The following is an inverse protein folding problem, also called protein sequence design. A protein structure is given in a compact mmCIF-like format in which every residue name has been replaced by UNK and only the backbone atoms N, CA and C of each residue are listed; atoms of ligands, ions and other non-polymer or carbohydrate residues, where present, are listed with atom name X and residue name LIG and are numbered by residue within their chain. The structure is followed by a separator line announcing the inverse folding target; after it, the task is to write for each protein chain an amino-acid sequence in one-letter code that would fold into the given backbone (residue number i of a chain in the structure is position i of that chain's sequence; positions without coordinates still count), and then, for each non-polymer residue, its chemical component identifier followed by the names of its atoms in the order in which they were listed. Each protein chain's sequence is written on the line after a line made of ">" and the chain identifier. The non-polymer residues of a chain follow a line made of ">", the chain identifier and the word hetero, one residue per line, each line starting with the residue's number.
data_IF_433083319696
#
_entry.id   IF_433083319696
#
_cell.length_a   1.000
_cell.length_b   1.000
_cell.length_c   1.000
_cell.angle_alpha   90.00
_cell.angle_beta   90.00
_cell.angle_gamma   90.00
#
_symmetry.space_group_name_H-M   'P 1'
#
loop_
_entity.id
_entity.type
_entity.pdbx_description
1 polymer ?
#
# COMPACT_ATOMS: atom_id res chain seq x y z
N UNK A 1 -19.61 48.54 7.18
CA UNK A 1 -18.69 47.19 7.69
C UNK A 1 -19.67 45.89 7.27
N UNK A 2 -19.35 45.39 6.18
CA UNK A 2 -19.84 43.72 6.21
C UNK A 2 -19.07 42.87 6.67
N UNK A 3 -19.32 42.01 7.51
CA UNK A 3 -19.10 40.73 8.45
C UNK A 3 -17.96 39.89 7.56
N UNK A 4 -16.49 39.99 7.53
CA UNK A 4 -16.03 38.61 6.69
C UNK A 4 -16.31 37.22 7.07
N UNK A 5 -16.16 36.24 5.72
CA UNK A 5 -16.59 35.57 6.09
C UNK A 5 -15.67 34.17 7.03
N UNK A 6 -16.57 33.76 8.08
CA UNK A 6 -15.72 32.99 9.03
C UNK A 6 -14.91 31.70 7.96
N UNK A 7 -13.60 31.74 8.26
CA UNK A 7 -12.92 30.23 7.17
C UNK A 7 -13.62 29.53 8.07
N UNK A 8 -13.89 28.40 7.62
CA UNK A 8 -14.25 27.10 8.39
C UNK A 8 -12.83 26.62 8.54
N UNK A 9 -12.20 26.33 9.65
CA UNK A 9 -11.20 25.45 9.50
C UNK A 9 -12.08 23.92 9.42
N UNK A 10 -11.15 23.79 7.92
CA UNK A 10 -11.37 22.57 7.59
C UNK A 10 -11.01 21.37 8.48
N UNK A 11 -11.22 20.33 9.23
CA UNK A 11 -10.57 19.61 9.65
C UNK A 11 -10.33 19.08 9.07
N UNK A 12 -8.36 18.12 8.85
CA UNK A 12 -8.26 18.18 7.56
C UNK A 12 -8.50 16.25 7.88
N UNK A 13 -9.15 15.79 6.85
CA UNK A 13 -9.51 14.49 7.04
C UNK A 13 -8.43 13.45 7.29
N UNK A 14 -8.88 12.39 8.04
CA UNK A 14 -7.76 11.95 8.53
C UNK A 14 -7.55 10.35 7.64
N UNK A 15 -6.23 10.33 8.25
CA UNK A 15 -5.16 9.28 7.13
C UNK A 15 -6.02 7.69 7.89
N UNK A 16 -6.46 7.40 6.96
CA UNK A 16 -7.44 5.62 7.21
C UNK A 16 -6.07 4.82 6.62
N UNK A 17 -5.44 4.06 7.83
CA UNK A 17 -4.80 2.53 7.66
C UNK A 17 -5.41 1.47 8.35
N UNK A 18 -5.46 0.18 7.31
CA UNK A 18 -5.72 -1.15 7.56
C UNK A 18 -4.27 -1.46 8.95
N UNK A 19 -4.76 -2.40 9.88
CA UNK A 19 -4.14 -2.70 11.08
C UNK A 19 -2.91 -3.91 10.08
N UNK A 20 -3.41 -5.07 9.24
CA UNK A 20 -3.12 -5.31 8.36
C UNK A 20 -1.72 -4.92 7.51
N UNK A 21 -2.03 -4.01 6.75
CA UNK A 21 -1.68 -3.50 6.03
C UNK A 21 -0.23 -2.19 6.61
N UNK A 22 -0.86 -1.67 7.86
CA UNK A 22 0.77 -1.25 8.97
C UNK A 22 1.73 -2.28 9.29
N UNK A 23 0.94 -3.35 9.51
CA UNK A 23 1.97 -4.45 9.93
C UNK A 23 2.55 -5.18 9.02
N UNK A 24 2.32 -5.25 8.06
CA UNK A 24 2.62 -5.81 6.49
C UNK A 24 3.76 -4.62 6.11
N UNK A 25 3.34 -3.52 6.25
CA UNK A 25 4.52 -2.37 5.68
C UNK A 25 5.67 -2.01 6.28
N UNK A 26 5.54 -2.33 8.16
CA UNK A 26 6.32 -2.13 8.57
C UNK A 26 7.35 -3.00 9.30
N UNK A 27 6.71 -4.72 9.31
CA UNK A 27 7.00 -5.75 9.80
C UNK A 27 7.55 -6.84 8.81
N UNK A 28 7.12 -6.78 7.62
CA UNK A 28 7.55 -7.43 6.24
C UNK A 28 8.23 -7.57 6.37
N UNK A 29 9.36 -9.16 5.84
CA UNK A 29 10.68 -9.78 6.08
C UNK A 29 10.69 -10.78 5.37
N UNK A 30 12.07 -11.67 4.48
CA UNK A 30 12.25 -12.83 4.66
C UNK A 30 11.82 -12.63 2.93
N UNK A 31 11.66 -13.87 2.30
CA UNK A 31 11.77 -14.09 1.10
C UNK A 31 10.43 -13.60 0.26
N UNK A 32 10.43 -12.87 -0.83
CA UNK A 32 9.79 -13.22 -2.04
C UNK A 32 9.44 -14.77 -2.66
N UNK A 33 7.86 -15.35 -2.03
CA UNK A 33 7.72 -16.52 -2.74
C UNK A 33 6.99 -16.37 -4.05
N UNK A 34 7.10 -17.63 -4.93
CA UNK A 34 6.22 -17.32 -6.32
C UNK A 34 4.73 -17.91 -5.54
N UNK A 35 3.69 -16.51 -5.87
CA UNK A 35 2.30 -16.90 -5.44
C UNK A 35 1.94 -17.81 -6.43
N UNK A 36 1.98 -19.15 -5.79
CA UNK A 36 1.95 -20.37 -5.78
C UNK A 36 0.48 -20.40 -6.75
N UNK A 37 0.14 -21.29 -7.17
CA UNK A 37 -0.88 -22.05 -8.31
C UNK A 37 -2.32 -21.78 -7.09
N UNK A 38 -2.59 -20.35 -6.71
CA UNK A 38 -3.71 -20.11 -5.50
C UNK A 38 -5.16 -20.44 -6.53
N UNK A 39 -5.62 -21.19 -5.70
CA UNK A 39 -6.56 -21.99 -5.96
C UNK A 39 -7.92 -20.78 -6.02
N UNK A 40 -8.72 -20.56 -7.20
CA UNK A 40 -9.46 -19.29 -7.26
C UNK A 40 -10.41 -19.69 -6.25
N UNK A 41 -10.71 -20.43 -5.65
CA UNK A 41 -11.40 -20.37 -4.56
C UNK A 41 -11.03 -19.99 -2.80
N UNK A 42 -9.45 -20.03 -2.83
CA UNK A 42 -8.60 -19.72 -1.66
C UNK A 42 -9.35 -19.00 -0.91
N UNK A 43 -10.08 -17.41 -1.18
CA UNK A 43 -10.51 -16.39 -0.18
C UNK A 43 -12.05 -16.91 0.21
N UNK A 44 -12.57 -17.86 -0.35
CA UNK A 44 -13.57 -18.25 0.00
C UNK A 44 -14.00 -19.28 1.04
N UNK A 45 -12.53 -20.32 0.60
CA UNK A 45 -12.50 -21.70 1.41
C UNK A 45 -11.98 -20.87 2.99
N UNK A 46 -11.24 -19.64 2.81
CA UNK A 46 -10.88 -19.07 3.77
C UNK A 46 -11.58 -18.44 4.47
N UNK A 47 -12.63 -17.49 4.22
CA UNK A 47 -13.65 -17.03 4.22
C UNK A 47 -14.67 -18.01 5.36
N UNK A 48 -15.07 -19.41 4.78
CA UNK A 48 -15.75 -20.76 5.33
C UNK A 48 -15.43 -20.99 6.75
N UNK A 49 -13.63 -21.14 6.77
CA UNK A 49 -12.78 -21.46 8.04
C UNK A 49 -12.90 -20.85 9.03
N UNK A 50 -12.89 -19.40 8.69
CA UNK A 50 -13.05 -18.42 10.04
C UNK A 50 -14.80 -18.92 10.39
N UNK A 51 -15.79 -18.83 9.43
CA UNK A 51 -16.77 -19.04 10.05
C UNK A 51 -17.67 -20.48 10.24
N UNK A 52 -16.35 -21.17 10.82
CA UNK A 52 -16.42 -22.40 11.39
C UNK A 52 -15.86 -22.48 12.10
N UNK A 53 -15.08 -21.98 12.90
CA UNK A 53 -13.93 -21.71 13.67
C UNK A 53 -14.49 -20.59 15.17
N UNK A 54 -15.59 -19.89 14.42
CA UNK A 54 -16.09 -19.08 15.43
C UNK A 54 -17.13 -19.48 15.66
N UNK A 55 -18.07 -20.02 14.85
CA UNK A 55 -19.45 -21.09 15.21
C UNK A 55 -19.14 -22.65 16.37
N UNK A 56 -18.22 -23.14 16.22
CA UNK A 56 -17.79 -23.47 16.99
C UNK A 56 -17.11 -23.40 18.57
N UNK A 57 -17.14 -21.83 19.05
CA UNK A 57 -17.10 -20.77 20.02
C UNK A 57 -18.41 -20.98 20.85
N UNK A 58 -17.69 -20.77 22.27
CA UNK A 58 -19.18 -20.93 23.56
C UNK A 58 -19.78 -19.40 23.33
N UNK A 59 -21.12 -19.91 23.64
CA UNK A 59 -21.86 -18.45 24.05
C UNK A 59 -21.24 -17.46 24.76
N UNK A 60 -21.59 -15.97 24.09
CA UNK A 60 -20.51 -14.95 24.56
C UNK A 60 -18.93 -14.51 24.24
N UNK A 61 -19.18 -15.44 23.22
CA UNK A 61 -17.74 -15.10 22.15
C UNK A 61 -18.61 -14.17 21.04
N UNK A 62 -17.61 -13.22 20.80
CA UNK A 62 -17.72 -11.82 19.80
C UNK A 62 -17.29 -12.43 18.45
N UNK A 63 -17.59 -11.89 17.39
CA UNK A 63 -17.48 -12.52 16.28
C UNK A 63 -17.08 -10.91 15.16
N UNK A 64 -16.13 -11.14 14.71
CA UNK A 64 -15.92 -9.97 13.67
C UNK A 64 -15.68 -8.56 14.21
N UNK A 65 -15.28 -8.09 15.02
CA UNK A 65 -15.72 -7.11 16.07
C UNK A 65 -14.72 -5.87 15.34
N UNK A 66 -15.20 -4.91 14.91
CA UNK A 66 -14.93 -3.75 14.42
C UNK A 66 -14.04 -3.00 15.63
N UNK A 67 -12.80 -2.56 15.22
CA UNK A 67 -11.98 -1.36 16.20
C UNK A 67 -11.20 -0.39 15.19
N UNK A 68 -11.68 0.73 15.58
CA UNK A 68 -10.98 2.07 15.95
C UNK A 68 -9.94 2.56 16.62
N UNK A 69 -8.66 2.89 15.65
CA UNK A 69 -7.69 3.51 17.30
C UNK A 69 -7.40 4.84 16.30
N UNK A 70 -7.46 6.04 17.11
CA UNK A 70 -7.17 7.25 16.52
C UNK A 70 -5.63 7.73 16.84
N UNK A 71 -4.76 8.21 16.06
CA UNK A 71 -3.65 8.80 16.82
C UNK A 71 -3.72 10.21 16.06
N UNK A 72 -3.97 10.89 17.04
CA UNK A 72 -3.61 12.46 17.43
C UNK A 72 -2.26 13.26 16.51
N UNK A 73 -1.28 12.72 17.22
CA UNK A 73 -0.10 13.30 16.80
C UNK A 73 0.47 12.84 15.32
N UNK A 74 -0.50 12.82 14.14
CA UNK A 74 -0.46 12.62 13.26
C UNK A 74 -0.46 13.80 12.71
N UNK A 75 0.16 14.43 11.48
CA UNK A 75 -0.34 15.58 10.81
C UNK A 75 -1.18 15.04 9.43
N UNK A 76 -2.18 14.74 9.13
CA UNK A 76 -3.44 14.83 9.65
C UNK A 76 -3.84 13.66 10.88
N UNK A 77 -4.84 13.76 11.21
CA UNK A 77 -4.80 12.55 11.92
C UNK A 77 -5.37 10.62 11.86
N UNK A 78 -4.10 9.84 12.44
CA UNK A 78 -4.49 9.14 11.73
C UNK A 78 -4.95 7.57 12.56
N UNK A 79 -6.01 7.58 11.83
CA UNK A 79 -6.84 5.99 11.79
C UNK A 79 -6.15 5.16 11.73
N UNK A 80 -6.07 4.24 12.93
CA UNK A 80 -5.54 2.45 12.02
C UNK A 80 -6.87 1.80 12.76
N UNK A 81 -7.56 1.06 11.78
CA UNK A 81 -9.05 0.47 11.62
C UNK A 81 -8.78 -1.02 11.52
N UNK A 82 -9.49 -2.18 12.20
CA UNK A 82 -9.06 -3.51 12.16
C UNK A 82 -10.59 -4.53 12.47
N UNK A 83 -10.71 -5.37 12.27
CA UNK A 83 -11.68 -6.12 12.27
C UNK A 83 -10.86 -7.73 13.23
N UNK A 84 -11.67 -7.43 14.41
CA UNK A 84 -10.94 -8.86 15.75
C UNK A 84 -12.02 -9.87 14.92
N UNK A 85 -11.21 -10.95 14.34
CA UNK A 85 -11.66 -12.31 14.11
C UNK A 85 -12.51 -12.99 15.47
N UNK A 86 -12.27 -12.52 16.61
CA UNK A 86 -12.95 -13.61 17.79
C UNK A 86 -12.51 -12.35 19.13
N UNK A 87 -13.68 -12.37 20.20
CA UNK A 87 -13.28 -11.67 21.13
C UNK A 87 -14.14 -12.24 21.98
N UNK A 88 -13.49 -12.87 23.72
CA UNK A 88 -14.11 -13.58 24.83
C UNK A 88 -13.98 -12.12 25.23
N UNK A 89 -15.00 -11.26 25.75
CA UNK A 89 -15.39 -10.30 26.85
C UNK A 89 -15.05 -10.76 28.16
N UNK A 90 -15.83 -11.47 28.18
CA UNK A 90 -16.40 -12.18 30.05
C UNK A 90 -15.18 -13.11 30.24
N UNK A 91 -14.02 -13.04 30.12
CA UNK A 91 -13.11 -13.50 30.52
C UNK A 91 -11.83 -13.19 31.09
N UNK A 92 -11.03 -13.30 32.47
CA UNK A 92 -9.74 -12.70 33.23
C UNK A 92 -8.76 -13.28 33.29
N UNK A 93 -7.63 -13.17 32.04
CA UNK A 93 -7.85 -11.81 31.13
C UNK A 93 -9.02 -11.58 30.24
N UNK A 94 -9.27 -10.60 29.51
CA UNK A 94 -9.77 -10.43 28.36
C UNK A 94 -8.97 -11.25 27.48
N UNK A 95 -9.71 -12.47 26.12
CA UNK A 95 -9.14 -13.01 25.61
C UNK A 95 -9.01 -12.27 24.08
N UNK A 96 -8.50 -12.43 22.99
CA UNK A 96 -8.61 -11.89 22.00
C UNK A 96 -8.16 -13.08 20.99
N UNK A 97 -8.91 -13.28 19.69
CA UNK A 97 -8.39 -14.34 18.79
C UNK A 97 -8.55 -14.10 17.82
N UNK A 98 -7.48 -14.35 17.35
CA UNK A 98 -7.32 -13.83 15.45
C UNK A 98 -6.80 -15.48 14.91
N UNK A 99 -7.72 -15.27 13.86
CA UNK A 99 -7.98 -16.92 12.76
C UNK A 99 -7.20 -16.54 11.61
N UNK A 100 -6.21 -17.71 11.43
CA UNK A 100 -5.52 -18.19 10.04
C UNK A 100 -5.76 -19.41 9.62
N UNK A 101 -6.18 -19.70 8.11
CA UNK A 101 -6.63 -20.53 7.49
C UNK A 101 -5.25 -20.81 6.59
N UNK A 102 -5.23 -22.24 6.45
CA UNK A 102 -3.94 -22.96 5.94
C UNK A 102 -4.21 -24.68 5.08
N UNK A 103 -3.55 -24.57 4.20
CA UNK A 103 -3.11 -26.16 3.71
C UNK A 103 -2.32 -26.83 4.03
N UNK A 104 -0.78 -26.26 4.82
CA UNK A 104 0.18 -26.75 5.43
C UNK A 104 -0.21 -27.54 6.27
N UNK A 105 0.66 -28.44 6.25
CA UNK A 105 0.03 -29.35 7.83
C UNK A 105 0.52 -28.33 9.47
N UNK A 106 -0.56 -28.90 10.06
CA UNK A 106 -0.24 -28.14 11.55
C UNK A 106 0.80 -28.62 12.33
N UNK A 107 1.72 -29.53 11.90
CA UNK A 107 2.44 -29.82 12.71
C UNK A 107 3.94 -29.20 12.14
N UNK A 108 3.75 -28.22 11.15
CA UNK A 108 4.90 -27.53 10.38
C UNK A 108 4.78 -26.35 10.92
N UNK A 109 3.40 -26.15 11.54
CA UNK A 109 2.83 -24.60 12.08
C UNK A 109 3.58 -24.53 13.40
N UNK A 110 4.07 -23.98 14.13
CA UNK A 110 4.79 -23.38 15.35
C UNK A 110 4.36 -22.26 15.56
N UNK A 111 4.58 -21.08 16.92
CA UNK A 111 4.19 -20.50 17.55
C UNK A 111 5.29 -19.48 16.30
N UNK A 112 5.94 -19.23 16.23
CA UNK A 112 7.08 -18.28 15.71
C UNK A 112 6.73 -18.40 14.10
N UNK A 113 5.50 -19.31 13.47
CA UNK A 113 5.38 -19.24 12.06
C UNK A 113 5.85 -18.30 11.08
N UNK A 114 4.88 -17.27 11.47
CA UNK A 114 4.51 -16.17 11.01
C UNK A 114 4.14 -15.01 12.23
N UNK A 115 5.50 -13.92 12.37
CA UNK A 115 5.44 -13.18 13.10
C UNK A 115 3.94 -12.19 12.70
N UNK A 116 4.15 -11.80 11.36
CA UNK A 116 2.64 -10.66 10.89
C UNK A 116 1.55 -10.91 11.71
N UNK A 117 1.32 -12.24 11.81
CA UNK A 117 0.00 -12.87 12.36
C UNK A 117 -0.09 -12.20 14.05
N UNK A 118 0.99 -12.87 14.91
CA UNK A 118 1.25 -11.82 15.82
C UNK A 118 1.10 -10.89 16.08
N UNK A 119 1.41 -9.65 14.95
CA UNK A 119 1.80 -8.43 15.15
C UNK A 119 -0.05 -7.82 14.65
N UNK A 120 -0.61 -8.55 14.05
CA UNK A 120 -1.93 -8.39 13.83
C UNK A 120 -2.86 -8.23 15.30
N UNK A 121 -2.36 -8.98 15.54
CA UNK A 121 -3.32 -9.67 17.23
C UNK A 121 -2.95 -8.70 18.16
N UNK A 122 -1.63 -8.35 18.43
CA UNK A 122 -1.39 -7.16 19.24
C UNK A 122 -1.74 -6.12 18.97
N UNK A 123 -1.92 -5.67 17.65
CA UNK A 123 -2.42 -4.49 17.63
C UNK A 123 -3.96 -4.73 17.94
N UNK A 124 -4.80 -5.08 17.85
CA UNK A 124 -5.79 -5.38 18.18
C UNK A 124 -6.28 -5.68 19.98
N UNK A 125 -4.99 -6.42 20.31
CA UNK A 125 -5.05 -6.48 21.92
C UNK A 125 -4.63 -4.79 22.66
N UNK A 126 -3.73 -4.28 21.97
CA UNK A 126 -3.32 -3.26 22.36
C UNK A 126 -4.83 -1.85 22.17
N UNK A 127 -5.61 -1.92 20.99
CA UNK A 127 -6.44 -1.11 20.75
C UNK A 127 -8.08 -1.57 21.94
N UNK A 128 -8.18 -2.65 21.90
CA UNK A 128 -9.40 -2.94 23.13
C UNK A 128 -8.47 -2.81 24.55
N UNK A 129 -7.58 -3.17 25.10
CA UNK A 129 -7.01 -2.82 26.61
C UNK A 129 -7.10 -1.37 26.46
N UNK A 130 -6.87 -0.62 25.87
CA UNK A 130 -6.90 0.60 25.50
C UNK A 130 -8.10 1.51 25.75
N UNK A 131 -9.27 0.91 24.76
CA UNK A 131 -10.73 1.29 25.22
C UNK A 131 -11.18 0.64 26.28
N UNK A 132 -10.60 -0.46 26.67
CA UNK A 132 -11.60 -0.96 28.07
C UNK A 132 -10.46 -1.07 29.54
N UNK A 133 -9.79 0.01 29.53
CA UNK A 133 -8.59 0.55 30.37
C UNK A 133 -8.53 -1.12 31.36
N UNK A 134 -8.05 -2.05 30.37
CA UNK A 134 -7.45 -3.63 30.65
C UNK A 134 -5.65 -3.33 31.17
N UNK A 135 -5.34 -4.18 32.05
CA UNK A 135 -3.92 -3.95 32.27
C UNK A 135 -3.31 -4.77 31.17
N UNK A 136 -3.88 -5.66 30.66
CA UNK A 136 -3.06 -6.73 30.14
C UNK A 136 -4.68 -7.51 29.55
N UNK A 137 -3.93 -8.24 28.08
CA UNK A 137 -4.98 -9.46 27.48
C UNK A 137 -4.24 -10.40 27.07
N UNK A 138 -4.88 -11.27 26.65
CA UNK A 138 -4.22 -13.13 26.29
C UNK A 138 -4.51 -12.71 24.92
N UNK A 139 -3.63 -13.22 24.11
CA UNK A 139 -4.52 -13.59 22.28
C UNK A 139 -4.24 -15.17 22.06
N UNK A 140 -5.04 -15.80 21.47
CA UNK A 140 -5.15 -16.62 20.80
C UNK A 140 -5.04 -16.58 19.36
N UNK A 141 -3.72 -16.89 19.21
CA UNK A 141 -3.57 -17.19 17.31
C UNK A 141 -3.88 -18.61 16.63
N UNK A 142 -5.04 -18.86 16.38
CA UNK A 142 -5.80 -20.11 16.25
C UNK A 142 -5.48 -20.38 14.24
N UNK A 143 -4.84 -21.23 14.09
CA UNK A 143 -4.63 -21.58 12.75
C UNK A 143 -6.03 -23.02 12.66
N UNK A 144 -6.46 -22.78 11.62
CA UNK A 144 -7.18 -23.97 11.08
C UNK A 144 -6.74 -24.75 9.44
N UNK A 145 -6.63 -25.46 9.62
CA UNK A 145 -6.39 -26.37 8.62
C UNK A 145 -7.64 -27.02 7.43
N UNK A 146 -7.67 -26.32 6.18
CA UNK A 146 -8.72 -26.16 5.71
C UNK A 146 -9.52 -27.56 4.95
N UNK A 147 -8.81 -28.51 4.66
CA UNK A 147 -8.81 -30.08 4.64
C UNK A 147 -9.43 -30.61 5.41
N UNK A 148 -8.45 -30.70 6.58
CA UNK A 148 -8.56 -31.73 7.97
C UNK A 148 -9.71 -31.19 8.94
N UNK A 149 -9.82 -29.74 8.53
CA UNK A 149 -10.96 -29.14 10.03
C UNK A 149 -10.41 -29.13 10.90
N UNK A 150 -9.11 -29.56 11.09
CA UNK A 150 -8.60 -28.91 12.43
C UNK A 150 -7.87 -27.73 13.04
N UNK A 151 -7.35 -27.64 14.01
CA UNK A 151 -7.48 -26.54 14.87
C UNK A 151 -6.26 -26.47 15.48
N UNK A 152 -5.13 -25.59 15.64
CA UNK A 152 -4.18 -25.35 16.61
C UNK A 152 -3.70 -24.14 17.14
N UNK A 153 -3.80 -23.83 18.06
CA UNK A 153 -3.77 -22.60 19.14
C UNK A 153 -2.23 -22.48 19.47
N UNK A 154 -2.31 -21.10 19.45
CA UNK A 154 -0.72 -20.65 20.49
C UNK A 154 -1.65 -19.58 21.33
N UNK A 155 -0.68 -19.82 23.10
CA UNK A 155 -1.39 -18.19 23.16
C UNK A 155 -0.83 -17.71 24.28
N UNK A 156 -0.82 -16.16 24.26
CA UNK A 156 0.44 -15.46 24.62
C UNK A 156 -0.73 -14.09 25.57
N UNK A 157 -0.02 -13.73 27.04
CA UNK A 157 -0.35 -12.99 27.51
C UNK A 157 0.57 -11.74 27.72
N UNK A 158 0.08 -10.80 27.23
CA UNK A 158 0.65 -9.39 27.17
C UNK A 158 0.15 -8.39 28.00
N UNK A 159 0.67 -7.41 28.68
CA UNK A 159 0.90 -6.52 29.30
C UNK A 159 0.44 -5.05 28.40
N UNK A 160 -0.48 -4.04 28.82
CA UNK A 160 -0.92 -3.39 28.34
C UNK A 160 0.25 -2.13 27.79
N UNK A 161 1.54 -2.43 28.46
CA UNK A 161 2.98 -1.57 28.12
C UNK A 161 3.41 -2.17 27.39
N UNK A 162 3.65 -3.42 27.31
CA UNK A 162 4.09 -4.20 26.00
C UNK A 162 3.42 -4.09 24.65
N UNK A 163 1.84 -3.77 24.87
CA UNK A 163 0.94 -3.62 23.82
C UNK A 163 1.45 -2.31 22.88
N UNK A 164 1.18 -1.53 24.53
CA UNK A 164 1.80 0.17 23.97
C UNK A 164 2.97 0.24 23.25
N UNK A 165 3.98 -0.30 23.77
CA UNK A 165 5.44 0.18 23.12
C UNK A 165 4.93 -0.61 21.37
N UNK A 166 4.85 -1.76 21.48
CA UNK A 166 4.78 -1.86 20.52
C UNK A 166 4.18 -1.58 19.14
N UNK A 167 2.71 -1.22 19.50
CA UNK A 167 2.11 -0.26 18.55
C UNK A 167 2.06 1.27 18.25
N UNK A 168 3.45 1.42 19.64
CA UNK A 168 3.93 2.77 19.09
C UNK A 168 5.12 2.77 18.18
N UNK A 169 5.97 1.85 18.20
CA UNK A 169 6.74 1.59 17.21
C UNK A 169 6.27 1.42 15.71
N UNK A 170 5.16 0.74 15.87
CA UNK A 170 4.83 0.68 14.15
C UNK A 170 4.23 1.97 13.66
N UNK A 171 3.36 2.54 14.61
CA UNK A 171 2.47 3.93 14.21
C UNK A 171 3.67 4.77 13.84
N UNK A 172 4.60 4.67 14.60
CA UNK A 172 6.25 5.92 14.19
C UNK A 172 6.77 5.64 13.35
N UNK A 173 7.07 4.29 13.01
CA UNK A 173 7.59 3.82 11.82
C UNK A 173 6.78 4.52 10.57
N UNK A 174 5.40 4.08 10.64
CA UNK A 174 4.65 4.41 9.51
C UNK A 174 4.33 6.03 9.08
N UNK A 175 4.08 6.41 10.50
CA UNK A 175 3.92 8.19 10.26
C UNK A 175 5.43 8.80 9.76
N UNK A 176 6.27 8.34 10.20
CA UNK A 176 7.60 8.71 9.58
C UNK A 176 7.87 8.67 7.83
N UNK A 177 7.68 7.48 7.12
CA UNK A 177 7.10 7.43 6.32
C UNK A 177 6.04 8.42 5.47
N UNK A 178 4.59 8.30 6.07
CA UNK A 178 3.46 8.75 5.64
C UNK A 178 3.97 10.49 5.34
N UNK A 179 4.66 11.36 6.28
CA UNK A 179 4.88 12.52 6.39
C UNK A 179 5.94 12.53 5.37
N UNK A 180 6.48 12.06 4.74
CA UNK A 180 7.53 11.97 3.94
C UNK A 180 7.31 12.02 2.60
N UNK A 181 6.14 10.96 2.69
CA UNK A 181 5.36 11.32 1.29
C UNK A 181 4.03 12.37 0.67
N UNK A 182 4.02 12.91 1.69
CA UNK A 182 2.83 14.14 1.91
C UNK A 182 3.79 15.06 1.42
N UNK A 183 5.05 15.45 2.40
CA UNK A 183 5.90 16.46 1.74
C UNK A 183 6.13 16.45 0.12
N UNK A 184 6.86 15.33 0.03
CA UNK A 184 6.75 14.75 -1.59
C UNK A 184 5.88 15.40 -2.42
N UNK A 185 4.37 15.07 -2.57
CA UNK A 185 3.40 15.52 -2.90
C UNK A 185 3.33 16.94 -3.09
N UNK A 186 3.18 17.66 -1.67
CA UNK A 186 2.93 18.95 -1.97
C UNK A 186 3.82 19.50 -3.02
N UNK A 187 5.34 19.49 -2.54
CA UNK A 187 6.47 19.30 -3.87
C UNK A 187 5.84 19.48 -5.09
N UNK A 188 5.38 17.99 -5.07
CA UNK A 188 5.11 17.72 -6.85
C UNK A 188 4.32 18.59 -7.24
N UNK A 189 2.85 18.82 -6.22
CA UNK A 189 2.07 19.79 -7.06
C UNK A 189 2.21 20.81 -7.15
N UNK A 190 3.21 21.69 -6.11
CA UNK A 190 3.89 22.95 -6.18
C UNK A 190 4.50 23.20 -7.70
N UNK A 191 5.36 22.16 -7.95
CA UNK A 191 6.13 22.08 -9.18
C UNK A 191 5.29 22.04 -10.40
N UNK A 192 4.05 21.15 -10.48
CA UNK A 192 3.49 20.83 -11.79
C UNK A 192 2.71 22.25 -12.18
N UNK A 193 2.26 23.08 -10.83
CA UNK A 193 1.30 24.11 -11.17
C UNK A 193 2.37 25.02 -11.73
N UNK A 194 3.51 25.56 -11.44
CA UNK A 194 4.80 26.53 -11.72
C UNK A 194 5.22 25.92 -13.34
N UNK A 195 5.53 24.32 -13.65
CA UNK A 195 5.85 24.19 -15.07
C UNK A 195 5.16 24.70 -16.37
N UNK A 196 5.77 25.23 -17.37
CA UNK A 196 4.84 26.04 -18.62
C UNK A 196 4.83 24.53 -19.32
N UNK A 197 4.68 24.53 -20.64
CA UNK A 197 5.29 23.80 -21.82
C UNK A 197 6.84 23.38 -22.28
N UNK A 198 7.35 22.13 -21.73
CA UNK A 198 8.61 21.98 -22.05
C UNK A 198 9.47 22.35 -23.66
N UNK A 199 8.56 22.90 -24.60
CA UNK A 199 9.22 23.20 -25.84
C UNK A 199 8.73 24.98 -25.92
N UNK A 200 9.49 25.17 -26.64
CA UNK A 200 9.60 26.72 -27.56
C UNK A 200 8.06 27.03 -27.88
N UNK A 201 7.80 26.04 -28.86
CA UNK A 201 6.40 26.23 -29.73
C UNK A 201 5.40 25.06 -29.65
N UNK A 202 3.97 24.87 -29.45
CA UNK A 202 3.61 23.57 -30.07
C UNK A 202 3.27 23.98 -31.39
N UNK A 203 3.81 22.25 -32.16
CA UNK A 203 3.11 22.10 -33.71
C UNK A 203 1.81 22.19 -33.95
N UNK A 204 1.96 22.38 -35.42
CA UNK A 204 -0.08 21.88 -35.45
C UNK A 204 -0.93 21.01 -35.12
N UNK A 205 -1.98 21.82 -34.11
CA UNK A 205 -3.04 20.68 -33.53
C UNK A 205 -2.44 20.27 -32.51
N UNK A 206 -1.20 20.28 -31.83
CA UNK A 206 -0.59 19.55 -30.73
C UNK A 206 -1.79 20.41 -29.28
N UNK A 207 -1.75 21.56 -29.65
CA UNK A 207 -1.87 22.60 -28.34
C UNK A 207 -3.61 22.41 -28.80
N UNK A 208 -4.62 22.09 -29.46
CA UNK A 208 -5.96 21.31 -29.49
C UNK A 208 -6.09 20.37 -28.85
N UNK A 209 -5.46 19.11 -29.20
CA UNK A 209 -5.18 17.98 -28.48
C UNK A 209 -4.98 18.01 -27.17
N UNK A 210 -3.89 18.53 -26.52
CA UNK A 210 -3.56 19.57 -25.29
C UNK A 210 -5.17 19.08 -24.67
N UNK A 211 -5.38 20.85 -24.73
CA UNK A 211 -6.62 21.21 -24.41
C UNK A 211 -7.64 20.13 -24.59
N UNK A 212 -7.85 19.31 -25.51
CA UNK A 212 -9.27 18.33 -25.13
C UNK A 212 -8.89 17.49 -24.52
N UNK A 213 -7.63 16.70 -24.26
CA UNK A 213 -7.26 15.89 -23.15
C UNK A 213 -7.21 16.43 -21.63
N UNK A 214 -7.10 17.69 -21.50
CA UNK A 214 -7.12 18.34 -20.26
C UNK A 214 -8.49 18.12 -20.02
N UNK A 215 -9.59 19.02 -20.91
CA UNK A 215 -10.72 18.90 -20.50
C UNK A 215 -11.70 17.18 -20.44
N UNK A 216 -11.34 16.24 -21.04
CA UNK A 216 -11.68 14.98 -20.64
C UNK A 216 -11.14 14.84 -19.50
N UNK A 217 -10.13 15.06 -18.57
CA UNK A 217 -9.84 14.26 -17.17
C UNK A 217 -10.72 15.37 -16.25
N UNK A 218 -10.62 16.83 -16.46
CA UNK A 218 -11.59 17.26 -15.84
C UNK A 218 -13.20 17.25 -15.59
N UNK A 219 -13.57 16.86 -17.31
CA UNK A 219 -15.02 16.39 -17.10
C UNK A 219 -15.32 14.87 -16.69
N UNK A 220 -13.90 14.48 -16.22
CA UNK A 220 -14.32 12.60 -16.18
C UNK A 220 -14.89 11.71 -17.30
N UNK A 221 -14.30 12.35 -18.56
CA UNK A 221 -14.77 12.31 -20.06
C UNK A 221 -13.82 11.13 -20.43
N UNK A 222 -14.48 10.42 -21.67
CA UNK A 222 -13.44 9.68 -22.52
C UNK A 222 -13.02 10.74 -24.26
N UNK A 223 -11.85 10.58 -24.25
CA UNK A 223 -11.31 11.30 -25.78
C UNK A 223 -11.10 10.63 -26.32
N UNK A 224 -11.12 10.93 -27.92
CA UNK A 224 -10.41 9.67 -29.09
C UNK A 224 -9.80 10.84 -29.76
N UNK A 225 -8.93 10.92 -30.20
CA UNK A 225 -8.01 11.27 -31.23
C UNK A 225 -7.11 11.04 -32.52
N UNK A 226 -7.88 11.16 -33.36
CA UNK A 226 -6.76 11.07 -34.79
C UNK A 226 -6.14 12.21 -34.96
N UNK A 227 -4.57 11.73 -34.66
CA UNK A 227 -3.42 12.78 -34.93
C UNK A 227 -3.20 12.33 -36.15
N UNK A 228 -2.15 12.81 -36.84
CA UNK A 228 -0.02 12.24 -37.77
C UNK A 228 0.16 12.08 -36.84
N UNK A 229 1.51 11.41 -37.54
CA UNK A 229 2.67 10.86 -36.73
C UNK A 229 3.59 12.39 -36.91
N UNK A 230 3.80 12.27 -35.71
CA UNK A 230 5.54 13.61 -35.94
C UNK A 230 4.44 14.82 -35.42
N UNK A 231 3.26 14.52 -34.77
CA UNK A 231 2.77 16.13 -34.23
C UNK A 231 3.04 16.20 -32.83
N UNK A 232 3.83 15.32 -32.05
CA UNK A 232 3.62 15.24 -30.79
C UNK A 232 2.58 14.85 -30.02
N UNK A 233 2.17 13.83 -30.35
CA UNK A 233 0.80 13.22 -29.45
C UNK A 233 1.20 12.92 -28.00
N UNK A 234 2.24 12.33 -28.05
CA UNK A 234 2.68 11.77 -26.42
C UNK A 234 2.79 13.04 -25.23
N UNK A 235 3.98 13.40 -25.37
CA UNK A 235 3.41 15.55 -25.02
C UNK A 235 2.03 16.18 -24.94
N UNK A 236 1.17 15.60 -26.18
CA UNK A 236 0.12 16.53 -25.99
C UNK A 236 -0.71 15.58 -25.08
N UNK A 237 -0.59 14.19 -24.90
CA UNK A 237 -1.41 13.95 -23.47
C UNK A 237 -0.67 13.48 -22.71
N UNK A 238 0.57 13.79 -22.06
CA UNK A 238 1.12 13.58 -20.85
C UNK A 238 1.08 14.70 -20.56
N UNK A 239 1.35 15.90 -21.16
CA UNK A 239 1.68 17.49 -20.17
C UNK A 239 0.23 17.92 -19.68
N UNK A 240 -0.75 17.42 -20.20
CA UNK A 240 -1.94 18.04 -19.45
C UNK A 240 -2.76 17.03 -18.89
N UNK A 241 -2.28 15.74 -19.02
CA UNK A 241 -2.45 15.14 -17.55
C UNK A 241 -2.04 15.07 -16.04
N UNK A 242 -0.47 15.91 -16.45
CA UNK A 242 0.64 15.63 -15.33
C UNK A 242 0.41 17.27 -14.52
N UNK A 243 -0.77 18.46 -15.52
CA UNK A 243 -1.18 19.46 -15.38
C UNK A 243 -2.33 19.19 -14.54
N UNK A 244 -3.36 18.58 -14.79
CA UNK A 244 -4.39 17.90 -13.75
C UNK A 244 -3.87 17.09 -12.61
N UNK A 245 -3.05 16.24 -12.82
CA UNK A 245 -2.59 15.74 -11.24
C UNK A 245 -2.67 16.74 -10.15
N UNK A 246 -1.33 17.56 -10.69
CA UNK A 246 -1.41 18.52 -9.36
C UNK A 246 -2.34 19.74 -8.96
N UNK A 247 -3.59 19.38 -9.70
CA UNK A 247 -4.73 20.09 -9.28
C UNK A 247 -5.86 18.93 -8.61
N UNK A 248 -5.32 17.80 -8.33
CA UNK A 248 -6.31 16.76 -7.47
C UNK A 248 -7.39 16.37 -8.54
N UNK A 249 -7.05 16.43 -10.07
CA UNK A 249 -8.42 15.92 -10.83
C UNK A 249 -7.89 14.41 -10.81
N UNK A 250 -6.82 13.92 -11.01
CA UNK A 250 -6.35 12.72 -11.08
C UNK A 250 -5.74 12.12 -10.17
N UNK A 251 -5.07 11.46 -9.68
CA UNK A 251 -4.86 10.32 -8.31
C UNK A 251 -3.64 9.96 -9.27
N UNK A 252 -3.14 9.38 -10.33
CA UNK A 252 -2.19 8.40 -10.89
C UNK A 252 -2.81 8.71 -12.48
N UNK A 253 -1.73 8.55 -13.16
CA UNK A 253 -1.25 8.69 -14.58
C UNK A 253 -0.69 7.51 -14.90
N UNK A 254 -1.32 6.69 -15.94
CA UNK A 254 -1.29 5.33 -16.56
C UNK A 254 -0.96 5.59 -17.82
N UNK A 255 0.26 5.47 -18.40
CA UNK A 255 0.29 5.65 -19.75
C UNK A 255 0.49 4.40 -20.62
N UNK A 256 -0.95 3.82 -22.00
CA UNK A 256 -0.08 2.75 -22.09
C UNK A 256 0.10 2.83 -23.98
N UNK A 257 0.59 1.65 -23.92
CA UNK A 257 1.79 1.77 -25.33
C UNK A 257 2.04 0.35 -25.66
N UNK A 258 1.56 0.26 -27.03
CA UNK A 258 1.37 -1.05 -27.49
C UNK A 258 2.91 -1.24 -27.95
N UNK A 259 3.98 -0.48 -27.87
CA UNK A 259 5.30 -0.96 -28.55
C UNK A 259 6.17 -0.25 -27.53
N UNK A 260 7.56 -0.84 -27.34
CA UNK A 260 8.59 -0.48 -27.14
C UNK A 260 9.05 1.26 -26.90
N UNK A 261 9.27 1.44 -28.06
CA UNK A 261 9.88 2.61 -29.03
C UNK A 261 8.93 3.83 -28.33
N UNK A 262 7.29 3.80 -28.06
CA UNK A 262 5.99 4.45 -27.73
C UNK A 262 6.76 4.67 -26.28
N UNK A 263 7.28 3.79 -25.39
CA UNK A 263 7.95 4.15 -23.92
C UNK A 263 8.88 4.53 -24.06
N UNK A 264 10.05 4.40 -24.70
CA UNK A 264 11.21 5.74 -24.77
C UNK A 264 10.74 6.74 -25.02
N UNK A 265 9.48 7.30 -26.04
CA UNK A 265 9.35 8.82 -26.14
C UNK A 265 8.57 9.37 -25.34
N UNK A 266 7.91 8.10 -24.59
CA UNK A 266 6.80 8.48 -22.59
C UNK A 266 8.24 8.72 -21.97
N UNK A 267 8.61 8.21 -21.56
CA UNK A 267 10.09 8.50 -20.57
C UNK A 267 11.04 9.79 -20.62
N UNK A 268 11.37 10.16 -22.91
CA UNK A 268 11.62 11.25 -22.83
C UNK A 268 10.93 12.21 -22.67
N UNK A 269 9.48 12.38 -22.82
CA UNK A 269 8.70 13.71 -22.60
C UNK A 269 8.53 13.88 -21.51
N UNK A 270 8.87 12.63 -20.35
CA UNK A 270 8.85 13.05 -18.96
C UNK A 270 10.04 13.85 -18.38
N UNK A 271 10.93 13.13 -18.75
CA UNK A 271 12.42 14.24 -18.56
C UNK A 271 12.67 15.19 -19.10
N UNK A 272 12.32 15.84 -20.76
CA UNK A 272 11.46 16.98 -21.09
C UNK A 272 11.28 17.98 -19.79
N UNK A 273 10.21 17.53 -19.43
CA UNK A 273 9.30 18.04 -18.21
C UNK A 273 10.23 18.76 -17.07
N UNK A 274 11.10 16.93 -16.60
CA UNK A 274 12.02 17.46 -15.26
C UNK A 274 13.10 18.65 -15.78
N UNK A 275 13.62 18.91 -17.31
CA UNK A 275 14.53 19.86 -17.59
C UNK A 275 13.95 21.16 -17.20
N UNK A 276 12.76 21.68 -17.01
CA UNK A 276 11.98 22.59 -16.70
C UNK A 276 11.69 22.78 -15.42
N UNK A 277 11.79 21.69 -14.34
CA UNK A 277 11.69 22.16 -12.79
C UNK A 277 10.25 21.46 -12.34
N UNK A 278 10.21 20.24 -13.49
CA UNK A 278 8.92 19.61 -12.69
C UNK A 278 9.38 17.90 -11.67
N UNK A 279 9.11 18.52 -10.40
CA UNK A 279 9.08 16.94 -9.73
C UNK A 279 7.97 15.90 -9.88
N UNK A 280 8.53 15.03 -10.50
CA UNK A 280 7.44 14.06 -10.68
C UNK A 280 8.03 12.65 -11.19
N UNK A 281 7.83 11.47 -10.03
CA UNK A 281 8.12 10.37 -9.68
C UNK A 281 7.16 9.91 -11.23
N UNK A 282 8.13 8.74 -11.70
CA UNK A 282 7.78 7.56 -12.93
C UNK A 282 8.25 6.42 -12.89
N UNK A 283 7.29 5.61 -13.09
CA UNK A 283 7.67 4.30 -12.86
C UNK A 283 7.56 3.31 -14.07
N UNK A 284 8.35 2.58 -15.15
CA UNK A 284 8.59 2.01 -16.26
C UNK A 284 8.23 0.55 -16.04
N UNK A 285 7.09 -0.11 -16.21
CA UNK A 285 6.80 -1.64 -16.25
C UNK A 285 7.72 -2.06 -17.00
N UNK A 286 8.72 -3.51 -16.36
CA UNK A 286 9.08 -4.03 -17.58
C UNK A 286 9.08 -5.62 -17.01
N UNK A 287 8.44 -6.34 -18.32
CA UNK A 287 8.70 -7.78 -18.07
C UNK A 287 9.34 -8.24 -16.90
N UNK A 288 8.70 -9.50 -16.02
CA UNK A 288 9.83 -10.04 -15.12
C UNK A 288 10.83 -11.13 -15.47
N UNK A 289 10.74 -11.64 -17.18
CA UNK A 289 11.53 -12.11 -17.74
C UNK A 289 13.01 -11.29 -18.33
N UNK A 290 12.54 -9.79 -18.31
CA UNK A 290 13.26 -8.88 -18.79
C UNK A 290 14.05 -8.18 -17.52
N UNK A 291 13.55 -8.33 -16.47
CA UNK A 291 14.29 -7.47 -15.32
C UNK A 291 15.14 -8.22 -14.24
N UNK A 292 14.32 -9.58 -14.37
CA UNK A 292 15.48 -10.79 -13.77
C UNK A 292 16.27 -11.03 -13.92
N UNK A 293 17.33 -10.65 -12.73
CA UNK A 293 18.88 -10.93 -12.79
C UNK A 293 19.19 -12.52 -13.03
N UNK A 294 17.86 -13.32 -12.95
CA UNK A 294 18.41 -14.98 -12.31
C UNK A 294 17.34 -15.44 -13.08
N UNK A 295 17.64 -15.62 -14.79
CA UNK A 295 16.83 -16.78 -15.85
C UNK A 295 17.17 -18.13 -15.90
N UNK A 296 16.44 -18.81 -15.88
CA UNK A 296 15.09 -19.02 -15.86
C UNK A 296 13.93 -18.20 -14.62
N UNK A 297 13.39 -17.43 -14.82
CA UNK A 297 12.31 -16.89 -13.40
C UNK A 297 11.61 -17.81 -12.82
N UNK A 298 12.50 -18.17 -11.84
CA UNK A 298 12.17 -19.38 -10.78
C UNK A 298 12.60 -18.59 -9.18
N UNK A 299 11.44 -17.84 -8.65
CA UNK A 299 11.75 -17.20 -7.58
C UNK A 299 11.85 -18.02 -6.14
N UNK A 300 11.62 -19.42 -6.38
CA UNK A 300 12.22 -20.23 -5.20
C UNK A 300 13.19 -19.57 -4.35
N UNK A 301 13.05 -19.28 -3.11
CA UNK A 301 14.31 -18.90 -2.15
C UNK A 301 15.23 -19.85 -1.80
N UNK A 302 14.96 -21.20 -2.44
CA UNK A 302 16.17 -22.16 -1.96
C UNK A 302 17.24 -21.96 -3.42
N UNK A 303 16.48 -21.48 -4.32
CA UNK A 303 17.32 -21.72 -6.12
C UNK A 303 17.49 -20.02 -6.09
N UNK A 304 16.89 -18.67 -5.49
CA UNK A 304 17.35 -18.45 -6.41
C UNK A 304 17.11 -16.53 -5.36
N UNK A 305 18.61 -16.05 -5.36
CA UNK A 305 19.30 -15.67 -4.32
C UNK A 305 18.57 -14.28 -4.23
N UNK A 306 17.98 -13.74 -5.51
CA UNK A 306 17.01 -12.21 -5.47
C UNK A 306 15.78 -12.50 -4.58
N UNK A 307 15.39 -13.73 -4.76
CA UNK A 307 13.92 -14.27 -3.86
C UNK A 307 14.18 -14.28 -2.24
N UNK A 308 15.67 -14.36 -2.30
CA UNK A 308 15.83 -15.03 -0.55
C UNK A 308 15.66 -13.63 0.29
N UNK A 309 15.52 -13.19 1.30
CA UNK A 309 15.52 -12.22 2.28
C UNK A 309 14.92 -10.96 1.57
N UNK A 310 14.24 -11.04 0.29
CA UNK A 310 13.84 -9.84 -0.88
C UNK A 310 12.81 -8.74 0.00
N UNK A 311 12.32 -9.14 0.95
CA UNK A 311 11.30 -8.14 1.69
C UNK A 311 12.66 -7.26 2.86
N UNK A 312 13.57 -7.76 2.93
CA UNK A 312 14.59 -7.17 3.72
C UNK A 312 15.38 -6.40 2.95
N UNK A 313 15.72 -6.74 2.04
CA UNK A 313 16.61 -6.50 1.13
C UNK A 313 15.55 -4.69 0.08
N UNK A 314 14.23 -5.23 -0.16
CA UNK A 314 13.66 -3.37 -0.52
C UNK A 314 13.75 -2.51 -0.10
N UNK A 315 13.07 -3.02 1.17
CA UNK A 315 13.34 -1.57 1.82
C UNK A 315 14.59 -0.49 2.16
N UNK A 316 16.00 -1.08 1.84
CA UNK A 316 17.22 -0.10 1.67
C UNK A 316 17.13 0.32 0.09
N UNK A 317 16.46 -0.45 -0.50
CA UNK A 317 16.28 -0.35 -2.42
C UNK A 317 15.36 1.10 -2.43
N UNK A 318 14.46 0.60 -1.97
CA UNK A 318 13.39 1.86 -1.89
C UNK A 318 13.75 3.35 -1.23
N UNK A 319 14.47 2.89 0.20
CA UNK A 319 15.26 4.65 -0.12
C UNK A 319 16.70 4.88 -0.55
N UNK A 320 16.93 4.00 -1.32
CA UNK A 320 17.76 4.83 -2.40
C UNK A 320 17.12 5.72 -3.23
N UNK A 321 15.87 4.60 -4.00
CA UNK A 321 15.20 5.33 -4.70
C UNK A 321 14.22 6.31 -4.79
N UNK A 322 14.25 6.78 -3.58
CA UNK A 322 14.00 7.98 -3.10
C UNK A 322 15.00 9.10 -3.62
N UNK A 323 15.87 9.36 -4.05
CA UNK A 323 17.13 9.69 -4.97
C UNK A 323 16.75 10.50 -6.50
N UNK A 324 15.62 9.43 -6.79
CA UNK A 324 15.76 9.29 -8.19
C UNK A 324 14.00 9.77 -8.44
N UNK A 325 13.40 10.26 -9.47
CA UNK A 325 12.75 10.59 -10.07
C UNK A 325 11.77 9.49 -11.30
N UNK A 326 13.02 9.12 -12.03
CA UNK A 326 12.80 8.10 -13.39
C UNK A 326 12.86 6.95 -12.58
N UNK A 327 12.10 5.67 -12.19
CA UNK A 327 11.94 4.24 -12.35
C UNK A 327 12.31 3.55 -13.69
N UNK A 328 13.16 4.02 -14.49
CA UNK A 328 13.57 3.43 -15.93
C UNK A 328 14.25 2.03 -15.30
N UNK A 329 13.96 1.41 -16.40
CA UNK A 329 14.50 -0.19 -16.08
C UNK A 329 15.69 0.20 -16.08
N UNK A 330 16.83 0.89 -16.92
CA UNK A 330 18.21 1.22 -16.12
C UNK A 330 18.44 1.25 -14.84
N UNK A 331 17.38 2.59 -14.01
CA UNK A 331 17.94 3.21 -12.88
C UNK A 331 17.62 1.86 -11.84
N UNK A 332 16.19 1.13 -11.70
CA UNK A 332 16.23 -0.02 -11.11
C UNK A 332 17.00 -1.13 -11.00
N UNK A 333 17.73 -1.24 -12.45
CA UNK A 333 18.88 -2.50 -11.81
C UNK A 333 19.94 -2.37 -12.06
N UNK A 334 20.27 -0.91 -11.86
CA UNK A 334 21.58 0.26 -10.95
C UNK A 334 21.22 -0.13 -9.43
N UNK A 335 19.94 -0.24 -9.30
CA UNK A 335 19.60 -0.12 -7.09
C UNK A 335 19.54 -1.36 -6.72
N UNK A 336 19.02 -2.21 -7.62
CA UNK A 336 18.83 -3.79 -7.59
C UNK A 336 19.99 -4.57 -7.01
#
# INVERSE_FOLDING_TARGET
>A
MQPEPVHQIETPQPHDIAVRSLVEFVLQSGDITPGGFQRRDRAQLGTQGHKQVQRNRPAGYQTEVEIVYRVEDAGPPLEVRGRIDGLYPNTDPVIIEEIKTTTLSLDLVNEEHNRLHWAQAQCYAFMVAREQNLSGVSIHLTYYHLDSRKEKTFERHFSLAELETFFHDLVTAYLNWFRKISAWQARRDQSIQQIEFPYEDYRPGQRDMAVAAYKAIRDNGRLYVQSPTGVGKTIAALFPAVKALGQGLAAKIFYLTAKTPGRLVAEKALEDMRQVDLDLRSVTLTAKEKICFCPPVNCDPEICVFARGYFDKVKTALGEMDRHQAFTRPIIEEIA
#
